data_IF_585340992003
#
_entry.id   IF_585340992003
#
_cell.length_a   1.000
_cell.length_b   1.000
_cell.length_c   1.000
_cell.angle_alpha   90.00
_cell.angle_beta   90.00
_cell.angle_gamma   90.00
#
_symmetry.space_group_name_H-M   'P 1'
#
loop_
_entity.id
_entity.type
_entity.pdbx_description
1 polymer ?
#
# COMPACT_ATOMS: atom_id res chain seq x y z
N UNK A 1 -7.73 -5.55 4.47
CA UNK A 1 -7.26 -5.59 6.20
C UNK A 1 -5.80 -5.40 5.92
N UNK A 2 -5.47 -4.26 6.80
CA UNK A 2 -3.55 -4.02 6.88
C UNK A 2 -3.41 -4.87 7.38
N UNK A 3 -2.09 -5.86 6.77
CA UNK A 3 -1.51 -7.10 7.01
C UNK A 3 0.05 -6.35 7.74
N UNK A 4 0.40 -5.99 8.74
CA UNK A 4 1.36 -6.12 9.45
C UNK A 4 2.65 -6.78 9.52
N UNK A 5 3.85 -6.04 9.10
CA UNK A 5 4.80 -6.90 8.94
C UNK A 5 6.19 -6.51 9.62
N UNK A 6 6.15 -7.21 10.74
CA UNK A 6 7.59 -6.93 11.21
C UNK A 6 8.90 -7.65 11.30
N UNK A 7 8.62 -8.02 9.95
CA UNK A 7 10.34 -9.13 9.73
C UNK A 7 10.96 -8.78 8.46
N UNK A 8 11.81 -8.65 8.07
CA UNK A 8 12.49 -8.23 7.01
C UNK A 8 13.00 -6.77 7.02
N UNK A 9 13.18 -6.46 5.51
CA UNK A 9 14.04 -5.37 5.12
C UNK A 9 12.97 -4.84 4.18
N UNK A 10 12.44 -3.31 4.38
CA UNK A 10 11.67 -2.66 3.32
C UNK A 10 12.39 -3.71 1.49
N UNK A 11 11.34 -4.40 0.88
CA UNK A 11 11.90 -4.69 -0.19
C UNK A 11 11.85 -2.97 -1.63
N UNK A 12 11.65 -2.05 -1.41
CA UNK A 12 11.84 -0.68 -2.01
C UNK A 12 12.79 -0.39 -1.43
N UNK A 13 13.25 0.34 -0.59
CA UNK A 13 14.30 0.98 -0.29
C UNK A 13 15.78 0.22 0.52
N UNK A 14 15.29 -0.97 0.59
CA UNK A 14 16.20 -1.73 1.35
C UNK A 14 16.92 -1.13 2.69
N UNK A 15 16.38 -0.39 3.28
CA UNK A 15 17.31 0.84 4.31
C UNK A 15 16.73 0.24 5.62
N UNK A 16 15.18 0.22 5.67
CA UNK A 16 14.27 -0.29 6.99
C UNK A 16 13.72 -1.22 6.93
N UNK A 17 13.49 -1.63 8.27
CA UNK A 17 12.90 -2.76 8.79
C UNK A 17 11.32 -2.10 7.80
N UNK A 18 10.72 -3.41 7.38
CA UNK A 18 9.34 -3.76 7.04
C UNK A 18 8.71 -3.40 8.07
N UNK A 19 7.41 -3.32 8.07
CA UNK A 19 6.26 -2.45 9.27
C UNK A 19 4.68 -3.27 8.55
N UNK A 20 4.73 -3.63 7.41
CA UNK A 20 3.73 -3.71 6.66
C UNK A 20 3.94 -3.94 5.05
N UNK A 21 2.75 -4.70 4.18
CA UNK A 21 2.42 -5.75 3.27
C UNK A 21 1.92 -4.64 2.30
N UNK A 22 2.40 -4.87 0.85
CA UNK A 22 1.55 -4.41 -0.26
C UNK A 22 0.44 -4.46 -0.12
N UNK A 23 -0.59 -4.63 0.02
CA UNK A 23 -2.07 -5.09 -0.53
C UNK A 23 -2.21 -5.15 -1.87
N UNK A 24 -1.06 -4.95 -2.87
CA UNK A 24 -1.55 -5.30 -4.38
C UNK A 24 -0.06 -6.17 -4.98
N UNK A 25 0.85 -6.19 -4.08
CA UNK A 25 1.78 -7.38 -4.61
C UNK A 25 2.62 -8.07 -4.02
N UNK A 26 2.27 -8.04 -2.28
CA UNK A 26 2.74 -8.51 -0.90
C UNK A 26 4.12 -8.15 -0.80
N UNK A 27 4.94 -6.74 -1.47
CA UNK A 27 5.99 -6.49 -0.88
C UNK A 27 5.93 -5.86 0.63
N UNK A 28 7.33 -6.02 1.51
CA UNK A 28 7.24 -5.58 2.22
C UNK A 28 7.51 -3.82 2.38
N UNK A 29 6.97 -3.16 3.05
CA UNK A 29 7.01 -1.73 3.11
C UNK A 29 7.71 -1.05 4.22
N UNK A 30 8.64 0.12 4.55
CA UNK A 30 8.97 0.34 5.48
C UNK A 30 7.79 1.65 5.55
N UNK A 31 7.94 2.29 7.05
CA UNK A 31 7.27 3.15 7.01
C UNK A 31 7.23 4.58 5.91
N UNK A 32 8.28 4.53 5.42
CA UNK A 32 8.43 5.88 4.51
C UNK A 32 7.80 5.90 3.29
N UNK A 33 8.15 4.21 2.52
CA UNK A 33 7.60 3.72 1.50
C UNK A 33 6.66 3.53 1.40
N UNK A 34 5.35 3.08 2.40
CA UNK A 34 4.17 2.77 2.83
C UNK A 34 3.18 3.81 1.74
N UNK A 35 2.23 3.92 1.27
CA UNK A 35 1.30 4.91 0.77
C UNK A 35 -0.06 4.51 0.84
N UNK A 36 -0.83 5.14 2.06
CA UNK A 36 -2.00 4.94 2.50
C UNK A 36 -3.04 5.64 1.50
N UNK A 37 -4.15 4.71 1.04
CA UNK A 37 -5.38 5.57 0.46
C UNK A 37 -6.42 4.90 1.40
N UNK A 38 -7.58 6.14 0.93
CA UNK A 38 -8.94 5.44 1.20
C UNK A 38 -10.32 5.26 0.39
N UNK A 39 -10.72 3.81 0.61
CA UNK A 39 -11.65 3.53 -0.38
C UNK A 39 -13.07 4.14 0.56
N UNK A 40 -13.94 4.77 -0.22
CA UNK A 40 -15.22 4.92 0.07
C UNK A 40 -15.93 4.37 -0.77
N UNK A 41 -16.75 3.36 -0.28
CA UNK A 41 -18.27 2.56 -0.87
C UNK A 41 -19.43 2.93 0.09
N UNK A 42 -20.63 2.54 -0.43
CA UNK A 42 -21.92 2.84 0.10
C UNK A 42 -21.89 3.96 0.70
N UNK A 43 -22.72 4.15 1.81
CA UNK A 43 -23.23 5.29 2.31
C UNK A 43 -22.54 5.64 3.58
N UNK A 44 -21.48 5.58 3.81
CA UNK A 44 -20.19 6.55 4.32
C UNK A 44 -18.98 5.32 4.94
N UNK A 45 -19.12 3.76 4.18
CA UNK A 45 -18.09 3.32 4.41
C UNK A 45 -16.76 3.72 4.23
N UNK A 46 -16.01 3.49 4.68
CA UNK A 46 -14.34 3.77 4.20
C UNK A 46 -13.42 2.47 4.51
N UNK A 47 -12.33 1.96 3.80
CA UNK A 47 -11.17 1.18 4.58
C UNK A 47 -10.17 1.90 3.72
N UNK A 48 -9.23 1.86 4.93
CA UNK A 48 -7.81 1.98 4.77
C UNK A 48 -7.26 1.01 3.85
N UNK A 49 -6.54 1.68 2.69
CA UNK A 49 -5.94 0.92 2.04
C UNK A 49 -4.04 0.89 1.90
N UNK A 50 -3.02 -0.21 1.82
CA UNK A 50 -1.44 0.16 1.90
C UNK A 50 -1.19 -0.23 0.82
N UNK A 51 -0.24 0.31 0.02
CA UNK A 51 0.44 0.06 -1.36
C UNK A 51 2.24 0.76 -1.25
N UNK A 52 2.83 -0.03 -2.31
CA UNK A 52 4.26 0.56 -2.71
C UNK A 52 3.74 1.43 -3.58
N UNK A 53 4.75 2.57 -3.90
CA UNK A 53 4.97 3.28 -4.91
C UNK A 53 3.99 3.05 -6.25
N UNK A 54 4.53 2.12 -6.76
CA UNK A 54 4.33 1.74 -8.07
C UNK A 54 3.05 1.22 -7.65
N UNK A 55 2.47 0.03 -6.68
CA UNK A 55 0.88 0.00 -7.09
C UNK A 55 -0.06 0.76 -6.68
N UNK A 56 0.55 1.77 -5.46
CA UNK A 56 -0.36 3.18 -5.38
C UNK A 56 -0.64 3.79 -7.06
N UNK A 57 -0.17 3.90 -7.66
CA UNK A 57 0.04 4.40 -9.32
C UNK A 57 -0.66 3.69 -10.06
N UNK A 58 -1.15 2.45 -9.90
CA UNK A 58 -1.73 1.43 -10.76
C UNK A 58 -3.28 1.65 -10.71
N UNK A 59 -3.85 2.27 -11.67
CA UNK A 59 -5.36 2.23 -11.55
C UNK A 59 -6.16 0.91 -11.55
N UNK A 60 -5.35 -0.18 -12.12
CA UNK A 60 -5.84 -1.97 -12.35
C UNK A 60 -5.57 -1.89 -10.98
N UNK A 61 -4.75 -1.38 -10.10
CA UNK A 61 -4.73 -1.85 -8.52
C UNK A 61 -5.30 -1.36 -7.61
N UNK A 62 -5.10 0.37 -7.94
CA UNK A 62 -5.47 1.15 -6.77
C UNK A 62 -6.48 2.34 -7.65
N UNK A 63 -7.69 2.04 -7.77
CA UNK A 63 -8.98 2.53 -8.73
C UNK A 63 -9.21 3.70 -8.27
N UNK A 64 -8.92 4.57 -6.90
CA UNK A 64 -8.77 5.61 -6.22
C UNK A 64 -7.95 6.66 -6.40
N UNK A 65 -6.93 6.20 -6.65
CA UNK A 65 -5.69 7.16 -6.88
C UNK A 65 -4.66 7.05 -7.87
N UNK A 66 -5.09 5.69 -8.59
CA UNK A 66 -3.78 4.97 -9.71
C UNK A 66 -4.35 6.27 -10.79
N UNK A 67 -3.44 5.91 -11.96
CA UNK A 67 -3.22 7.31 -13.04
C UNK A 67 -3.87 6.25 -14.45
N UNK A 68 -4.48 6.80 -15.13
CA UNK A 68 -4.47 6.04 -16.45
C UNK A 68 -3.62 7.09 -17.27
N UNK A 69 -2.58 6.49 -17.74
CA UNK A 69 -1.52 6.79 -18.69
C UNK A 69 -2.01 7.56 -19.79
#
# INVERSE_FOLDING_TARGET
MITTDNTGICQICHKKQSVVLCEGCDSRLCEDCRKFDLWGYGCGHVDPHVFCPTCFDDVDINPYSGKID
#
